data_IF_858355629284
#
_entry.id   IF_858355629284
#
_cell.length_a   1.000
_cell.length_b   1.000
_cell.length_c   1.000
_cell.angle_alpha   90.00
_cell.angle_beta   90.00
_cell.angle_gamma   90.00
#
_symmetry.space_group_name_H-M   'P 1'
#
loop_
_entity.id
_entity.type
_entity.pdbx_description
1 polymer ?
#
# COMPACT_ATOMS: atom_id res chain seq x y z
N UNK A 1 -31.64 -3.35 6.71
CA UNK A 1 -30.55 -2.86 7.02
C UNK A 1 -29.57 -2.48 5.84
N UNK A 2 -28.96 -1.61 4.70
CA UNK A 2 -28.16 -1.65 3.77
C UNK A 2 -26.67 -2.07 4.28
N UNK A 3 -26.41 -3.29 3.85
CA UNK A 3 -24.88 -2.96 4.39
C UNK A 3 -23.90 -2.36 3.87
N UNK A 4 -23.09 -2.30 4.56
CA UNK A 4 -22.17 -0.89 4.13
C UNK A 4 -21.14 -1.22 2.83
N UNK A 5 -21.11 0.04 2.02
CA UNK A 5 -20.50 -0.35 0.81
C UNK A 5 -18.81 -0.25 1.43
N UNK A 6 -18.16 -1.42 1.00
CA UNK A 6 -16.59 -1.28 1.40
C UNK A 6 -16.03 -1.07 0.20
N UNK A 7 -15.12 -0.58 0.05
CA UNK A 7 -14.13 0.30 -0.75
C UNK A 7 -12.99 -0.13 -0.84
N UNK A 8 -11.88 -0.26 -1.04
CA UNK A 8 -10.43 -0.74 -1.46
C UNK A 8 -9.62 0.40 -2.14
N UNK A 9 -8.60 1.13 -1.45
CA UNK A 9 -7.93 1.74 -2.18
C UNK A 9 -6.59 1.36 -1.85
N UNK A 10 -5.84 1.23 -3.30
CA UNK A 10 -4.56 1.21 -3.40
C UNK A 10 -3.51 2.53 -3.30
N UNK A 11 -2.95 2.86 -1.89
CA UNK A 11 -1.91 3.96 -1.81
C UNK A 11 -0.80 4.05 -1.47
N UNK A 12 -0.15 4.59 -2.03
CA UNK A 12 1.49 4.93 -2.33
C UNK A 12 1.97 6.28 -1.89
N UNK A 13 2.81 6.50 -1.95
CA UNK A 13 3.87 7.85 -1.80
C UNK A 13 3.67 8.51 -3.14
N UNK A 14 3.08 8.27 -4.37
CA UNK A 14 2.94 8.90 -5.47
C UNK A 14 1.81 9.83 -5.68
N UNK A 15 1.72 11.26 -6.28
CA UNK A 15 0.86 12.06 -6.29
C UNK A 15 -0.91 12.04 -6.94
N UNK A 16 -0.34 10.78 -7.86
CA UNK A 16 -1.57 9.79 -8.45
C UNK A 16 -2.53 9.06 -7.07
N UNK A 17 -1.83 8.33 -5.88
CA UNK A 17 -2.35 7.79 -4.97
C UNK A 17 -2.76 8.95 -4.28
N UNK A 18 -2.29 10.08 -4.30
CA UNK A 18 -3.25 11.63 -3.55
C UNK A 18 -4.33 11.62 -4.27
N UNK A 19 -4.25 11.94 -5.51
CA UNK A 19 -5.67 12.32 -6.67
C UNK A 19 -6.40 11.18 -6.32
N UNK A 20 -6.22 9.66 -6.19
CA UNK A 20 -7.59 9.05 -5.70
C UNK A 20 -8.08 8.94 -4.80
N UNK A 21 -7.33 9.30 -3.60
CA UNK A 21 -7.95 9.82 -2.20
C UNK A 21 -8.68 10.68 -2.42
N UNK A 22 -8.42 11.93 -3.16
CA UNK A 22 -9.24 13.13 -3.40
C UNK A 22 -10.55 12.92 -3.64
N UNK A 23 -10.10 12.49 -4.91
CA UNK A 23 -11.23 11.68 -5.65
C UNK A 23 -12.14 10.78 -4.76
N UNK A 24 -11.93 9.93 -3.95
CA UNK A 24 -13.14 9.23 -3.58
C UNK A 24 -13.69 9.80 -2.54
N UNK A 25 -12.58 10.61 -1.90
CA UNK A 25 -13.39 11.34 -0.73
C UNK A 25 -14.08 12.74 -1.28
N UNK A 26 -13.87 13.38 -2.13
CA UNK A 26 -14.87 14.40 -2.59
C UNK A 26 -16.30 13.68 -3.41
N UNK A 27 -16.36 11.99 -3.57
CA UNK A 27 -17.18 11.58 -3.81
C UNK A 27 -18.24 10.85 -3.06
N UNK A 28 -17.29 10.34 -2.17
CA UNK A 28 -17.88 9.69 -1.11
C UNK A 28 -18.57 10.11 0.23
N UNK A 29 -17.55 11.24 0.51
CA UNK A 29 -17.11 12.55 2.03
C UNK A 29 -18.33 12.05 2.76
N UNK A 30 -19.28 12.59 2.23
CA UNK A 30 -20.77 12.32 2.87
C UNK A 30 -22.11 11.21 2.79
N UNK A 31 -21.53 10.27 2.18
CA UNK A 31 -22.16 9.17 1.59
C UNK A 31 -21.64 8.59 3.11
N UNK A 32 -23.61 8.06 3.75
CA UNK A 32 -23.57 7.32 4.80
C UNK A 32 -23.03 5.54 4.60
N UNK A 33 -22.84 5.01 5.35
CA UNK A 33 -22.42 3.88 5.38
C UNK A 33 -21.30 2.99 4.35
N UNK A 34 -20.73 4.31 4.29
CA UNK A 34 -19.15 3.49 3.43
C UNK A 34 -17.88 3.18 4.00
N UNK A 35 -17.19 2.14 4.08
CA UNK A 35 -16.10 1.97 4.74
C UNK A 35 -14.72 2.08 3.68
N UNK A 36 -13.89 2.67 4.22
CA UNK A 36 -12.72 2.72 3.21
C UNK A 36 -11.68 2.02 3.47
N UNK A 37 -11.08 1.03 3.08
CA UNK A 37 -9.76 0.39 3.58
C UNK A 37 -8.75 0.61 2.51
N UNK A 38 -7.46 1.29 3.05
CA UNK A 38 -6.48 1.76 2.23
C UNK A 38 -5.35 0.59 2.93
N UNK A 39 -4.94 0.43 1.55
CA UNK A 39 -4.27 -0.76 0.98
C UNK A 39 -2.42 -0.16 0.67
N UNK A 40 -1.79 -0.43 1.55
CA UNK A 40 -0.35 -0.30 1.32
C UNK A 40 0.44 -1.32 1.63
N UNK A 41 1.56 -1.00 0.28
CA UNK A 41 2.36 -2.48 0.22
C UNK A 41 3.50 -2.17 0.61
N UNK A 42 4.15 -3.00 1.67
CA UNK A 42 5.29 -3.03 2.65
C UNK A 42 6.48 -3.37 1.62
N UNK A 43 7.57 -2.70 1.47
CA UNK A 43 8.67 -3.00 0.83
C UNK A 43 9.44 -3.40 1.64
N UNK A 44 9.91 -5.06 0.95
CA UNK A 44 10.75 -5.62 1.67
C UNK A 44 12.21 -5.31 2.09
N UNK A 45 12.74 -5.51 2.75
CA UNK A 45 14.30 -5.11 2.98
C UNK A 45 14.95 -5.92 2.20
N UNK A 46 16.13 -4.76 1.36
CA UNK A 46 17.36 -4.94 0.51
C UNK A 46 17.97 -6.53 0.62
N UNK A 47 18.34 -6.90 0.07
CA UNK A 47 19.10 -8.15 -0.09
C UNK A 47 20.25 -8.31 0.74
N UNK A 48 20.66 -6.90 0.37
CA UNK A 48 22.28 -6.18 0.79
C UNK A 48 22.28 -6.42 2.35
N UNK A 49 20.68 -6.10 2.91
CA UNK A 49 20.95 -5.76 4.19
C UNK A 49 20.73 -7.43 5.11
N UNK A 50 20.05 -8.25 4.11
CA UNK A 50 19.77 -9.69 4.99
C UNK A 50 20.84 -10.77 5.06
N UNK A 51 21.82 -10.50 3.86
CA UNK A 51 23.21 -11.19 4.08
C UNK A 51 24.51 -10.37 4.05
N UNK A 52 24.97 -11.00 4.82
CA UNK A 52 26.57 -10.46 5.20
C UNK A 52 27.35 -11.02 4.87
N UNK A 53 28.66 -10.76 3.97
CA UNK A 53 29.66 -11.97 3.76
C UNK A 53 30.09 -12.20 5.08
N UNK A 54 30.60 -13.51 5.58
CA UNK A 54 31.06 -13.88 6.57
C UNK A 54 32.68 -13.26 6.43
N UNK A 55 33.52 -13.36 7.64
CA UNK A 55 34.86 -13.11 8.11
C UNK A 55 35.74 -14.19 8.40
N UNK A 56 36.92 -14.39 8.60
CA UNK A 56 37.25 -15.99 8.83
C UNK A 56 37.89 -14.94 10.57
N UNK A 57 38.13 -13.82 10.62
CA UNK A 57 38.29 -12.54 11.86
C UNK A 57 37.20 -12.52 12.06
N UNK A 58 37.27 -13.65 14.00
CA UNK A 58 35.91 -13.37 14.51
C UNK A 58 35.43 -11.91 15.32
N UNK A 59 36.93 -10.45 15.33
CA UNK A 59 36.66 -9.33 15.57
C UNK A 59 36.46 -8.25 14.75
N UNK A 60 36.40 -8.81 13.19
CA UNK A 60 36.25 -8.76 12.30
C UNK A 60 34.50 -8.66 11.66
N UNK A 61 34.55 -9.91 11.98
CA UNK A 61 32.92 -10.62 11.95
C UNK A 61 31.83 -9.72 12.97
N UNK A 62 32.48 -9.62 14.02
CA UNK A 62 31.44 -8.81 15.23
C UNK A 62 31.04 -7.58 15.08
N UNK A 63 32.40 -6.79 14.30
CA UNK A 63 31.96 -5.41 13.83
C UNK A 63 30.87 -5.38 12.80
N UNK A 64 31.16 -6.08 11.45
CA UNK A 64 30.39 -6.55 10.37
C UNK A 64 28.64 -6.60 10.97
N UNK A 65 28.91 -7.43 11.63
CA UNK A 65 27.25 -7.88 12.51
C UNK A 65 26.41 -6.45 13.28
N UNK A 66 27.51 -5.56 14.14
CA UNK A 66 27.44 -4.83 14.35
C UNK A 66 26.33 -3.70 13.42
N UNK A 67 27.64 -3.08 12.07
CA UNK A 67 26.93 -2.79 11.56
C UNK A 67 26.05 -2.58 10.76
N UNK A 68 25.91 -3.94 10.17
CA UNK A 68 24.45 -4.86 9.60
C UNK A 68 23.30 -4.03 10.52
N UNK A 69 23.39 -4.96 11.71
CA UNK A 69 22.12 -3.97 12.64
C UNK A 69 21.88 -2.56 12.43
N UNK A 70 22.81 -1.88 12.92
CA UNK A 70 22.76 -0.43 12.34
C UNK A 70 21.66 0.04 11.26
N UNK A 71 22.27 -0.63 10.11
CA UNK A 71 21.85 -0.75 8.90
C UNK A 71 20.04 -0.65 8.97
N UNK A 72 19.96 -2.23 9.12
CA UNK A 72 18.47 -2.63 9.39
C UNK A 72 17.84 -2.15 9.77
N UNK A 73 17.97 -1.45 10.90
CA UNK A 73 17.59 -0.42 11.88
C UNK A 73 17.15 0.76 11.57
N UNK A 74 18.23 1.59 10.61
CA UNK A 74 18.09 2.61 9.91
C UNK A 74 16.93 2.39 8.65
N UNK A 75 17.05 1.55 8.48
CA UNK A 75 15.50 1.05 7.11
C UNK A 75 14.59 0.60 7.46
N UNK A 76 14.33 0.28 8.59
CA UNK A 76 13.13 -0.24 8.90
C UNK A 76 12.71 1.42 9.48
N UNK A 77 13.04 1.81 10.40
CA UNK A 77 12.58 3.09 10.63
C UNK A 77 12.26 3.91 9.63
N UNK A 78 13.56 3.86 8.62
CA UNK A 78 12.69 5.17 7.43
C UNK A 78 11.93 4.58 6.32
N UNK A 79 11.43 3.28 6.63
CA UNK A 79 10.52 2.58 5.86
C UNK A 79 9.09 2.68 6.64
N UNK A 80 8.97 3.03 8.35
CA UNK A 80 8.01 3.36 8.92
C UNK A 80 8.12 4.41 8.76
N UNK A 81 8.51 5.67 8.81
CA UNK A 81 8.47 7.10 8.59
C UNK A 81 7.84 7.34 7.27
N UNK A 82 8.15 6.46 6.20
CA UNK A 82 7.47 6.67 4.94
C UNK A 82 6.01 6.18 4.65
N UNK A 83 6.02 4.94 5.03
CA UNK A 83 4.70 4.48 5.34
C UNK A 83 3.56 5.34 6.63
N UNK A 84 4.04 5.86 7.62
CA UNK A 84 3.12 6.91 8.47
C UNK A 84 2.89 8.04 7.52
N UNK A 85 3.70 8.59 6.52
CA UNK A 85 3.44 9.70 6.23
C UNK A 85 2.38 9.44 4.80
N UNK A 86 2.32 8.21 4.35
CA UNK A 86 1.22 8.16 3.18
C UNK A 86 -0.06 7.28 3.83
N UNK A 87 0.03 7.08 4.70
CA UNK A 87 -1.41 6.65 5.37
C UNK A 87 -1.85 8.11 6.06
N UNK A 88 -1.21 8.98 7.06
CA UNK A 88 -1.33 9.93 7.75
C UNK A 88 -2.00 10.96 6.67
N UNK A 89 -1.39 11.47 5.13
CA UNK A 89 -1.87 12.57 4.43
C UNK A 89 -2.97 11.55 3.42
N UNK A 90 -3.11 10.44 3.55
CA UNK A 90 -4.63 10.00 2.89
C UNK A 90 -5.54 10.42 4.00
N UNK A 91 -5.31 9.41 5.20
CA UNK A 91 -6.49 10.04 6.31
C UNK A 91 -6.76 11.43 5.97
N UNK A 92 -5.90 12.43 6.64
CA UNK A 92 -6.44 13.66 6.21
C UNK A 92 -7.07 14.32 5.57
N UNK A 93 -6.74 13.63 4.12
CA UNK A 93 -7.41 14.12 2.50
C UNK A 93 -8.39 13.96 3.24
N UNK A 94 -9.06 12.59 3.14
CA UNK A 94 -10.29 11.83 3.33
C UNK A 94 -11.35 12.66 4.39
N UNK A 95 -10.98 13.33 5.76
CA UNK A 95 -11.36 13.90 6.70
C UNK A 95 -11.34 15.76 6.47
N UNK A 96 -10.87 15.72 5.32
CA UNK A 96 -10.65 17.41 4.69
C UNK A 96 -12.22 16.91 3.63
N UNK A 97 -12.13 15.94 3.19
CA UNK A 97 -13.56 16.05 2.75
C UNK A 97 -15.03 15.25 3.42
N UNK A 98 -14.88 15.34 4.20
CA UNK A 98 -16.10 15.10 5.22
C UNK A 98 -16.24 13.33 5.79
N UNK A 99 -15.06 12.89 5.30
CA UNK A 99 -15.14 11.43 5.42
C UNK A 99 -15.54 10.80 7.13
N UNK A 100 -15.79 10.25 7.25
CA UNK A 100 -15.62 9.67 9.08
C UNK A 100 -14.52 8.77 9.14
N UNK A 101 -13.58 8.76 9.61
CA UNK A 101 -12.01 8.27 10.06
C UNK A 101 -12.52 7.08 10.78
N UNK A 102 -13.68 6.77 11.58
CA UNK A 102 -13.88 5.96 12.43
C UNK A 102 -14.34 4.98 11.70
N UNK A 103 -14.81 5.19 9.96
CA UNK A 103 -14.98 4.22 8.84
C UNK A 103 -13.51 3.84 7.91
N UNK A 104 -12.47 4.24 8.11
CA UNK A 104 -11.25 4.02 7.63
C UNK A 104 -10.17 2.96 8.37
N UNK A 105 -10.13 1.78 7.46
CA UNK A 105 -9.29 0.68 7.98
C UNK A 105 -8.27 0.70 7.09
N UNK A 106 -7.14 -0.22 7.37
CA UNK A 106 -5.83 -0.26 7.29
C UNK A 106 -5.63 -1.62 6.69
N UNK A 107 -5.24 -1.93 5.98
CA UNK A 107 -4.40 -2.96 5.42
C UNK A 107 -2.96 -3.20 4.80
N UNK A 108 -2.03 -4.03 5.18
CA UNK A 108 -0.69 -4.32 4.03
C UNK A 108 -0.76 -5.09 2.97
N UNK A 109 -0.26 -5.20 2.16
CA UNK A 109 0.46 -6.56 0.87
C UNK A 109 1.96 -6.71 0.89
N UNK A 110 2.61 -7.05 0.33
CA UNK A 110 3.65 -7.47 -0.31
C UNK A 110 4.21 -7.36 -1.25
N UNK A 111 5.17 -7.00 -2.17
CA UNK A 111 5.31 -6.66 -3.07
C UNK A 111 5.66 -8.10 -4.51
N UNK A 112 5.41 -8.74 -3.85
CA UNK A 112 5.69 -10.47 -4.73
C UNK A 112 4.72 -10.41 -5.53
N UNK A 113 3.77 -9.78 -5.25
CA UNK A 113 2.31 -10.17 -6.36
C UNK A 113 1.39 -8.77 -5.83
N UNK A 114 1.47 -7.81 -6.27
CA UNK A 114 0.36 -6.28 -5.75
C UNK A 114 -0.61 -6.86 -5.87
N UNK A 115 -0.98 -7.67 -7.18
CA UNK A 115 -2.35 -7.15 -7.87
C UNK A 115 -3.06 -8.45 -6.60
N UNK A 116 -2.45 -10.01 -6.74
CA UNK A 116 -3.36 -10.69 -6.05
C UNK A 116 -3.25 -10.23 -4.75
N UNK A 117 -2.58 -9.98 -4.07
CA UNK A 117 -2.44 -9.06 -2.66
C UNK A 117 -3.52 -8.22 -2.64
N UNK A 118 -3.92 -7.34 -3.46
CA UNK A 118 -4.98 -6.70 -3.12
C UNK A 118 -6.64 -6.98 -3.53
N UNK A 119 -6.66 -8.45 -4.30
CA UNK A 119 -7.40 -8.79 -4.33
C UNK A 119 -8.03 -9.86 -3.12
N UNK A 120 -6.96 -10.80 -2.77
CA UNK A 120 -6.86 -11.24 -1.60
C UNK A 120 -7.56 -10.67 -0.62
N UNK A 121 -7.07 -9.21 -0.55
CA UNK A 121 -7.35 -8.05 0.71
C UNK A 121 -9.29 -7.73 0.65
N UNK A 122 -9.04 -7.63 -0.65
CA UNK A 122 -10.47 -7.24 -1.11
C UNK A 122 -11.92 -8.52 -1.11
N UNK A 123 -11.11 -9.50 -1.01
CA UNK A 123 -12.23 -10.40 -0.96
C UNK A 123 -12.17 -10.85 0.25
N UNK A 124 -11.52 -11.05 1.05
CA UNK A 124 -11.50 -11.62 2.67
C UNK A 124 -11.98 -10.40 3.64
N UNK A 125 -11.62 -8.84 2.97
CA UNK A 125 -12.35 -8.02 3.91
C UNK A 125 -14.23 -7.73 2.97
N UNK A 126 -14.67 -8.40 2.32
CA UNK A 126 -15.63 -8.47 1.40
C UNK A 126 -16.00 -6.98 0.71
N UNK A 127 -14.86 -6.50 0.45
CA UNK A 127 -14.87 -5.23 -0.68
C UNK A 127 -15.80 -5.25 -1.48
N UNK A 128 -16.54 -4.33 -2.26
CA UNK A 128 -17.15 -4.81 -3.58
C UNK A 128 -16.46 -3.86 -4.77
N UNK A 129 -15.77 -3.26 -4.27
CA UNK A 129 -14.85 -1.97 -5.24
C UNK A 129 -13.35 -1.48 -4.84
N UNK A 130 -12.72 -1.85 -6.33
CA UNK A 130 -11.18 -1.63 -5.74
C UNK A 130 -10.55 -0.45 -6.45
N UNK A 131 -10.20 0.51 -6.14
CA UNK A 131 -10.31 1.47 -6.85
C UNK A 131 -7.76 1.69 -6.64
N UNK A 132 -8.00 1.78 -7.83
CA UNK A 132 -6.58 1.97 -8.20
C UNK A 132 -6.05 3.35 -9.40
N UNK A 133 -4.50 3.87 -9.13
CA UNK A 133 -3.92 4.81 -10.16
C UNK A 133 -3.52 3.65 -10.91
N UNK A 134 -4.02 4.41 -12.44
CA UNK A 134 -3.09 4.06 -13.67
C UNK A 134 -1.84 4.02 -13.45
N UNK A 135 -1.32 4.80 -12.73
CA UNK A 135 0.28 5.61 -12.85
C UNK A 135 0.59 4.91 -11.50
N UNK A 136 0.97 4.18 -11.05
CA UNK A 136 1.87 3.79 -10.06
C UNK A 136 3.54 4.31 -9.70
N UNK A 137 4.24 4.58 -8.51
CA UNK A 137 5.28 4.79 -8.61
C UNK A 137 6.34 4.47 -9.81
N UNK A 138 7.26 4.36 -10.09
CA UNK A 138 8.05 3.89 -11.49
C UNK A 138 8.30 2.54 -10.77
N UNK A 139 8.50 1.90 -9.80
CA UNK A 139 9.27 0.79 -9.18
C UNK A 139 7.81 -0.31 -9.57
N UNK A 140 6.39 0.11 -9.42
CA UNK A 140 5.49 -1.18 -9.72
C UNK A 140 5.54 -1.03 -11.28
N UNK A 141 5.69 0.00 -12.20
CA UNK A 141 5.85 -0.72 -13.33
C UNK A 141 7.11 -1.00 -14.17
N UNK A 142 8.10 -1.41 -13.20
CA UNK A 142 9.11 -2.28 -13.64
C UNK A 142 8.92 -3.54 -13.13
N UNK A 143 8.17 -3.34 -12.55
CA UNK A 143 8.05 -5.22 -11.83
C UNK A 143 6.80 -5.95 -12.77
N UNK A 144 6.02 -5.22 -13.44
CA UNK A 144 4.98 -6.09 -13.78
C UNK A 144 5.01 -5.34 -15.33
N UNK A 145 5.40 -6.41 -15.99
CA UNK A 145 5.21 -5.64 -17.49
C UNK A 145 4.18 -5.50 -18.09
N UNK A 146 2.76 -5.50 -17.55
CA UNK A 146 1.66 -4.97 -17.85
C UNK A 146 0.64 -4.28 -16.93
N UNK A 147 1.50 -4.19 -15.62
CA UNK A 147 1.22 -3.18 -14.49
C UNK A 147 0.21 -3.90 -13.75
N UNK A 148 -0.19 -3.35 -12.77
CA UNK A 148 -0.86 -4.05 -11.57
C UNK A 148 -2.37 -3.99 -11.91
N UNK A 149 -2.88 -2.43 -12.33
CA UNK A 149 -4.20 -2.04 -13.20
C UNK A 149 -4.36 -3.20 -14.02
N UNK A 150 -3.72 -3.54 -14.92
CA UNK A 150 -3.57 -4.45 -16.34
C UNK A 150 -4.10 -5.91 -15.60
N UNK A 151 -3.78 -5.75 -14.75
CA UNK A 151 -3.40 -7.50 -14.10
C UNK A 151 -4.63 -7.78 -13.11
N UNK A 152 -5.42 -6.55 -12.47
CA UNK A 152 -6.64 -6.37 -11.86
C UNK A 152 -7.64 -6.52 -12.69
N UNK A 153 -7.52 -6.08 -13.87
CA UNK A 153 -8.50 -6.07 -14.48
C UNK A 153 -8.74 -7.54 -15.53
N UNK A 154 -7.71 -8.15 -15.45
CA UNK A 154 -8.26 -9.60 -16.04
C UNK A 154 -8.64 -10.26 -15.28
N UNK A 155 -8.32 -10.31 -13.69
CA UNK A 155 -8.15 -11.31 -12.47
C UNK A 155 -9.36 -11.00 -11.40
N UNK A 156 -9.83 -9.74 -11.70
CA UNK A 156 -10.67 -9.37 -10.66
C UNK A 156 -11.96 -9.43 -11.22
N UNK A 157 -12.64 -10.91 -10.78
CA UNK A 157 -13.60 -11.66 -11.29
C UNK A 157 -14.67 -11.18 -10.04
N UNK A 158 -15.89 -10.39 -9.98
CA UNK A 158 -17.07 -10.26 -9.51
C UNK A 158 -16.85 -8.51 -8.43
N UNK A 159 -15.48 -7.60 -8.64
CA UNK A 159 -15.55 -6.65 -8.37
C UNK A 159 -15.53 -5.39 -9.24
N UNK A 160 -15.89 -4.38 -8.71
CA UNK A 160 -15.60 -3.13 -9.81
C UNK A 160 -14.33 -2.56 -9.18
N UNK A 161 -14.36 -2.22 -10.74
CA UNK A 161 -12.72 -1.49 -10.50
C UNK A 161 -12.91 -0.01 -11.20
N UNK A 162 -12.34 0.63 -10.21
CA UNK A 162 -12.40 2.09 -10.68
C UNK A 162 -10.80 2.30 -10.78
N UNK A 163 -10.31 2.66 -12.23
CA UNK A 163 -9.34 3.59 -12.37
C UNK A 163 -9.02 5.17 -12.33
N UNK A 164 -8.00 5.63 -11.56
CA UNK A 164 -8.16 7.08 -11.54
C UNK A 164 -6.88 7.37 -11.91
N UNK A 165 -6.82 8.60 -12.83
CA UNK A 165 -5.81 9.34 -13.41
C UNK A 165 -4.82 10.65 -12.81
#
# INVERSE_FOLDING_TARGET
MSAAMRILLAVDESENSHRIVQYVGSLLGRTPDVVVTLFHVLKPMPRGLLEHGGSENPAAEARLSEQLRDEQEGWIRKERESECHVLKRACETLAQSGFDLGHVEVKYGHEDDIARNILEAAQSGHHETIVVGRQGTSRIKQIFGGGVTDQLLRDAKGFAIWVVE
#
